data_IF_524020238604
#
_entry.id   IF_524020238604
#
_cell.length_a   1.000
_cell.length_b   1.000
_cell.length_c   1.000
_cell.angle_alpha   90.00
_cell.angle_beta   90.00
_cell.angle_gamma   90.00
#
_symmetry.space_group_name_H-M   'P 1'
#
loop_
_entity.id
_entity.type
_entity.pdbx_description
1 polymer ?
#
# COMPACT_ATOMS: atom_id res chain seq x y z
N UNK A 1 -36.96 34.36 38.23
CA UNK A 1 -37.64 35.49 37.65
C UNK A 1 -39.00 36.32 38.00
N UNK A 2 -39.91 35.47 38.49
CA UNK A 2 -41.02 35.76 38.94
C UNK A 2 -40.79 36.69 40.26
N UNK A 3 -39.71 36.92 41.20
CA UNK A 3 -39.68 37.14 42.02
C UNK A 3 -38.99 38.60 41.97
N UNK A 4 -38.01 38.53 40.62
CA UNK A 4 -37.58 39.76 40.26
C UNK A 4 -38.48 40.96 39.30
N UNK A 5 -39.25 40.19 38.44
CA UNK A 5 -40.63 40.85 37.90
C UNK A 5 -41.57 41.53 39.30
N UNK A 6 -42.17 40.66 40.03
CA UNK A 6 -42.74 41.00 41.15
C UNK A 6 -42.04 42.26 41.98
N UNK A 7 -40.71 42.60 42.23
CA UNK A 7 -40.07 43.06 42.70
C UNK A 7 -40.14 45.14 41.78
N UNK A 8 -40.08 44.63 40.54
CA UNK A 8 -39.96 45.34 39.35
C UNK A 8 -40.97 46.21 39.07
N UNK A 9 -42.24 45.56 39.63
CA UNK A 9 -43.40 46.10 39.31
C UNK A 9 -44.02 46.78 40.83
N UNK A 10 -43.44 46.45 41.76
CA UNK A 10 -43.70 47.03 43.36
C UNK A 10 -42.58 48.46 42.68
N UNK A 11 -41.53 48.63 42.37
CA UNK A 11 -41.14 50.04 42.12
C UNK A 11 -41.64 50.49 41.32
N UNK A 12 -42.60 50.30 40.33
CA UNK A 12 -42.77 51.35 39.25
C UNK A 12 -42.00 51.42 38.16
N UNK A 13 -41.41 50.24 37.64
CA UNK A 13 -39.89 50.86 37.14
C UNK A 13 -40.46 50.75 35.76
N UNK A 14 -41.37 50.15 35.22
CA UNK A 14 -41.86 50.21 33.48
C UNK A 14 -41.29 49.42 33.35
N UNK A 15 -40.14 48.12 33.29
CA UNK A 15 -39.70 47.20 32.96
C UNK A 15 -40.31 46.11 32.47
N UNK A 16 -40.19 44.92 32.33
CA UNK A 16 -40.50 43.81 31.63
C UNK A 16 -39.58 43.15 31.24
N UNK A 17 -39.33 42.08 32.25
CA UNK A 17 -38.18 40.48 32.46
C UNK A 17 -38.22 40.12 31.60
N UNK A 18 -37.69 39.73 30.05
CA UNK A 18 -37.79 38.74 28.84
C UNK A 18 -37.31 37.44 29.38
N UNK A 19 -35.98 37.60 29.79
CA UNK A 19 -34.98 36.31 30.38
C UNK A 19 -34.26 36.66 31.63
N UNK A 20 -34.09 36.00 32.31
CA UNK A 20 -32.79 36.05 33.45
C UNK A 20 -31.70 34.91 33.09
N UNK A 21 -30.63 35.16 32.67
CA UNK A 21 -29.54 34.36 32.24
C UNK A 21 -28.69 34.64 33.62
N UNK A 22 -28.52 33.56 34.39
CA UNK A 22 -28.08 33.24 35.76
C UNK A 22 -26.61 32.97 35.27
N UNK A 23 -25.34 34.14 36.01
CA UNK A 23 -24.27 34.04 35.33
C UNK A 23 -23.68 32.69 35.98
N UNK A 24 -22.82 32.41 35.09
CA UNK A 24 -22.28 30.70 35.58
C UNK A 24 -21.72 30.93 36.92
N UNK A 25 -22.35 29.74 37.87
CA UNK A 25 -22.01 29.45 38.94
C UNK A 25 -20.50 28.85 39.25
N UNK A 26 -19.74 29.50 38.76
CA UNK A 26 -18.34 29.04 39.44
C UNK A 26 -18.24 28.43 40.85
N UNK A 27 -17.62 27.47 40.89
CA UNK A 27 -17.54 26.54 42.35
C UNK A 27 -16.64 27.56 42.94
N UNK A 28 -16.73 27.27 44.47
CA UNK A 28 -15.75 27.62 45.68
C UNK A 28 -14.38 27.13 45.46
N UNK A 29 -13.50 27.77 45.68
CA UNK A 29 -11.70 27.32 45.68
C UNK A 29 -11.26 26.07 46.08
N UNK A 30 -11.97 25.91 47.27
CA UNK A 30 -11.94 24.61 47.74
C UNK A 30 -12.25 23.20 47.46
N UNK A 31 -13.26 23.20 46.13
CA UNK A 31 -13.75 22.35 45.75
C UNK A 31 -13.31 21.88 44.26
N UNK A 32 -13.05 23.10 43.43
CA UNK A 32 -12.53 23.17 42.13
C UNK A 32 -11.00 22.13 41.73
N UNK A 33 -10.34 21.93 42.95
CA UNK A 33 -9.44 20.68 42.69
C UNK A 33 -10.45 19.51 42.34
N UNK A 34 -10.69 18.85 43.63
CA UNK A 34 -11.47 17.77 43.23
C UNK A 34 -12.63 17.46 41.98
N UNK A 35 -13.23 18.25 41.37
CA UNK A 35 -13.73 18.28 40.49
C UNK A 35 -13.32 17.98 39.21
N UNK A 36 -12.18 19.06 39.02
CA UNK A 36 -10.98 18.89 37.96
C UNK A 36 -10.81 17.67 38.08
N UNK A 37 -10.22 16.86 39.28
CA UNK A 37 -9.74 15.44 39.48
C UNK A 37 -10.82 14.66 38.62
N UNK A 38 -12.33 14.59 38.93
CA UNK A 38 -13.16 13.92 38.36
C UNK A 38 -13.47 14.35 36.73
N UNK A 39 -13.38 15.42 36.10
CA UNK A 39 -13.55 15.83 35.14
C UNK A 39 -12.29 14.72 33.77
N UNK A 40 -11.02 15.26 34.58
CA UNK A 40 -10.13 14.83 34.21
C UNK A 40 -10.31 13.30 33.87
N UNK A 41 -10.18 12.41 35.21
CA UNK A 41 -10.37 11.47 35.15
C UNK A 41 -11.42 10.64 33.75
N UNK A 42 -12.29 11.41 34.03
CA UNK A 42 -13.48 11.19 32.90
C UNK A 42 -13.03 10.86 31.45
N UNK A 43 -11.77 12.46 31.24
CA UNK A 43 -11.61 12.37 30.13
C UNK A 43 -10.71 11.86 29.13
N UNK A 44 -9.98 11.07 30.37
CA UNK A 44 -8.65 10.20 30.28
C UNK A 44 -9.55 8.66 30.03
N UNK A 45 -10.56 8.36 30.64
CA UNK A 45 -11.61 7.44 30.33
C UNK A 45 -11.52 7.39 29.37
N UNK A 46 -12.34 8.36 28.82
CA UNK A 46 -13.01 8.42 27.53
C UNK A 46 -11.93 8.10 26.16
N UNK A 47 -10.90 8.70 26.14
CA UNK A 47 -9.74 8.54 25.72
C UNK A 47 -8.99 7.38 25.52
N UNK A 48 -8.82 6.87 26.63
CA UNK A 48 -8.16 5.32 26.60
C UNK A 48 -9.16 4.61 26.06
N UNK A 49 -10.83 4.45 26.15
CA UNK A 49 -11.60 4.15 25.67
C UNK A 49 -11.30 4.02 23.69
N UNK A 50 -11.41 5.25 23.30
CA UNK A 50 -11.65 5.65 22.35
C UNK A 50 -10.19 5.10 21.47
N UNK A 51 -8.87 4.66 21.82
CA UNK A 51 -7.85 4.52 21.91
C UNK A 51 -8.12 3.24 21.41
N UNK A 52 -8.15 2.60 22.45
CA UNK A 52 -8.14 0.95 22.35
C UNK A 52 -9.25 0.55 21.43
N UNK A 53 -10.66 0.83 21.34
CA UNK A 53 -11.18 1.19 19.86
C UNK A 53 -11.03 1.59 18.67
N UNK A 54 -10.31 2.65 18.64
CA UNK A 54 -8.76 2.55 17.10
C UNK A 54 -8.19 1.62 16.88
N UNK A 55 -7.38 1.59 17.63
CA UNK A 55 -6.46 0.22 17.58
C UNK A 55 -7.13 -1.33 17.60
N UNK A 56 -8.16 -1.75 18.19
CA UNK A 56 -8.87 -2.85 17.43
C UNK A 56 -9.48 -2.40 16.06
N UNK A 57 -10.53 -1.43 15.84
CA UNK A 57 -10.69 -0.96 14.35
C UNK A 57 -9.33 -0.98 13.11
N UNK A 58 -8.16 -1.39 13.49
CA UNK A 58 -7.20 -0.96 12.65
C UNK A 58 -6.47 -2.70 12.52
N UNK A 59 -6.34 -3.10 13.80
CA UNK A 59 -5.45 -4.40 13.95
C UNK A 59 -6.08 -5.04 13.30
N UNK A 60 -7.89 -5.81 13.46
CA UNK A 60 -8.73 -6.65 13.36
C UNK A 60 -8.84 -6.70 11.51
N UNK A 61 -9.14 -5.47 11.28
CA UNK A 61 -9.18 -5.48 9.70
C UNK A 61 -8.26 -6.10 8.63
N UNK A 62 -7.25 -4.76 9.15
CA UNK A 62 -5.42 -5.09 8.54
C UNK A 62 -5.21 -6.68 8.39
N UNK A 63 -5.55 -7.33 9.54
CA UNK A 63 -5.03 -8.87 9.60
C UNK A 63 -5.95 -9.71 8.86
N UNK A 64 -6.91 -9.41 8.65
CA UNK A 64 -8.44 -10.08 8.08
C UNK A 64 -7.62 -9.43 6.61
N UNK A 65 -7.39 -8.65 6.21
CA UNK A 65 -7.06 -8.22 4.75
C UNK A 65 -5.78 -9.03 4.50
N UNK A 66 -4.46 -9.43 5.54
CA UNK A 66 -3.55 -9.70 5.22
C UNK A 66 -3.45 -11.38 5.45
N UNK A 67 -4.43 -11.82 5.62
CA UNK A 67 -5.16 -13.55 5.41
C UNK A 67 -5.49 -13.44 4.39
N UNK A 68 -6.63 -12.80 4.06
CA UNK A 68 -6.87 -12.87 2.35
C UNK A 68 -6.17 -12.71 1.40
N UNK A 69 -5.38 -11.73 1.42
CA UNK A 69 -3.73 -11.62 0.56
C UNK A 69 -3.29 -12.65 0.46
N UNK A 70 -2.86 -13.26 1.55
CA UNK A 70 -1.92 -14.56 1.67
C UNK A 70 -2.79 -15.67 0.63
N UNK A 71 -4.27 -15.88 1.21
CA UNK A 71 -4.87 -16.81 0.30
C UNK A 71 -5.02 -16.97 -1.09
N UNK A 72 -5.73 -15.28 -1.59
CA UNK A 72 -5.64 -14.95 -3.16
C UNK A 72 -4.05 -15.03 -3.86
N UNK A 73 -3.13 -14.91 -3.30
CA UNK A 73 -1.87 -15.14 -3.63
C UNK A 73 -1.56 -16.54 -3.71
N UNK A 74 -1.47 -17.46 -2.87
CA UNK A 74 -1.61 -18.58 -3.21
C UNK A 74 -2.26 -19.39 -3.85
N UNK A 75 -4.01 -18.85 -4.41
CA UNK A 75 -4.77 -19.45 -5.35
C UNK A 75 -3.77 -19.29 -6.58
N UNK A 76 -3.92 -17.89 -6.81
CA UNK A 76 -2.76 -17.04 -7.93
C UNK A 76 -1.73 -18.04 -8.60
N UNK A 77 -0.79 -18.05 -7.51
CA UNK A 77 0.26 -19.11 -7.84
C UNK A 77 -0.36 -20.54 -8.08
N UNK A 78 -1.03 -21.00 -7.13
CA UNK A 78 -1.32 -22.54 -7.71
C UNK A 78 -2.06 -22.58 -9.44
N UNK A 79 -2.80 -21.78 -9.62
CA UNK A 79 -3.55 -21.71 -11.11
C UNK A 79 -2.52 -21.47 -12.42
N UNK A 80 -1.64 -20.40 -11.58
CA UNK A 80 -0.48 -20.03 -12.69
C UNK A 80 0.84 -21.02 -12.84
N UNK A 81 0.63 -22.15 -12.17
CA UNK A 81 1.56 -22.69 -12.22
C UNK A 81 1.35 -24.56 -12.89
N UNK A 82 -0.04 -24.24 -12.49
CA UNK A 82 -1.28 -25.01 -13.63
C UNK A 82 -1.33 -24.55 -15.00
N UNK A 83 -1.53 -23.77 -14.88
CA UNK A 83 -1.55 -23.34 -16.82
C UNK A 83 -0.24 -23.18 -17.56
N UNK A 84 1.35 -23.10 -16.53
CA UNK A 84 2.41 -22.87 -17.33
C UNK A 84 2.81 -24.31 -17.29
N UNK A 85 2.28 -25.54 -16.26
CA UNK A 85 2.80 -26.87 -16.82
C UNK A 85 1.76 -27.23 -17.86
N UNK A 86 0.66 -26.68 -18.43
CA UNK A 86 -0.14 -27.24 -18.95
C UNK A 86 0.51 -26.73 -20.91
N UNK A 87 0.86 -25.24 -20.55
CA UNK A 87 1.44 -24.61 -21.25
C UNK A 87 2.44 -24.86 -21.89
N UNK A 88 3.54 -25.46 -21.01
CA UNK A 88 4.84 -26.34 -21.42
C UNK A 88 4.56 -27.62 -21.90
N UNK A 89 3.78 -28.80 -21.16
CA UNK A 89 3.31 -29.93 -21.75
C UNK A 89 2.77 -30.05 -23.40
N UNK A 90 1.61 -28.73 -23.34
CA UNK A 90 1.31 -28.53 -25.12
C UNK A 90 2.13 -28.20 -26.11
N UNK A 91 3.22 -27.05 -25.67
CA UNK A 91 4.30 -26.76 -26.26
C UNK A 91 4.96 -27.81 -26.78
N UNK A 92 5.69 -28.37 -25.92
CA UNK A 92 6.40 -29.98 -26.05
C UNK A 92 5.40 -30.95 -26.83
N UNK A 93 4.38 -30.81 -26.70
CA UNK A 93 3.64 -31.79 -27.86
C UNK A 93 4.16 -31.28 -29.23
N UNK A 94 3.81 -30.16 -29.67
CA UNK A 94 3.72 -29.60 -30.89
C UNK A 94 4.96 -29.60 -31.75
N UNK A 95 6.05 -29.63 -30.42
CA UNK A 95 7.75 -29.87 -31.27
C UNK A 95 8.33 -30.72 -31.00
N UNK A 96 7.82 -31.94 -30.21
CA UNK A 96 7.62 -33.40 -30.38
C UNK A 96 7.23 -34.11 -32.03
N UNK A 97 5.75 -33.70 -32.13
CA UNK A 97 5.19 -33.85 -33.44
C UNK A 97 5.93 -33.43 -35.14
N UNK A 98 6.21 -31.82 -34.56
CA UNK A 98 7.30 -31.50 -35.64
C UNK A 98 8.52 -32.33 -36.14
N UNK A 99 9.06 -32.63 -34.51
CA UNK A 99 10.51 -33.44 -34.64
C UNK A 99 10.52 -34.73 -35.32
N UNK A 100 9.40 -35.04 -34.93
CA UNK A 100 8.76 -36.39 -36.03
C UNK A 100 8.48 -36.35 -37.21
N UNK A 101 8.14 -35.51 -37.60
CA UNK A 101 8.21 -35.27 -39.27
C UNK A 101 9.44 -34.96 -39.63
N UNK A 102 10.38 -33.88 -39.35
CA UNK A 102 11.89 -33.24 -39.30
C UNK A 102 12.79 -33.76 -38.64
N UNK A 103 13.35 -34.22 -37.98
CA UNK A 103 14.24 -34.52 -37.15
C UNK A 103 15.59 -33.34 -37.05
N UNK A 104 16.17 -33.24 -38.17
CA UNK A 104 17.38 -32.72 -38.42
C UNK A 104 17.06 -31.30 -38.40
N UNK A 105 16.07 -30.96 -39.45
CA UNK A 105 15.78 -29.23 -39.49
C UNK A 105 14.96 -28.73 -38.04
N UNK A 106 14.37 -29.61 -37.31
CA UNK A 106 13.66 -28.99 -35.53
C UNK A 106 14.77 -29.08 -35.04
N UNK A 107 16.01 -29.76 -35.32
CA UNK A 107 17.31 -29.51 -34.33
C UNK A 107 18.21 -28.43 -34.52
N UNK A 108 18.38 -28.17 -35.58
CA UNK A 108 19.12 -26.98 -36.58
C UNK A 108 18.29 -25.82 -35.67
N UNK A 109 17.52 -25.68 -35.95
CA UNK A 109 15.97 -24.75 -35.69
C UNK A 109 16.43 -24.37 -33.90
N UNK A 110 16.17 -25.48 -33.24
CA UNK A 110 16.43 -25.21 -31.39
C UNK A 110 17.54 -24.77 -31.33
N UNK A 111 18.76 -25.32 -31.95
CA UNK A 111 20.14 -24.25 -31.50
C UNK A 111 20.32 -23.56 -31.67
N UNK A 112 20.15 -22.61 -33.75
CA UNK A 112 19.91 -21.47 -33.85
C UNK A 112 19.20 -20.51 -32.79
N UNK A 113 18.37 -21.09 -32.63
CA UNK A 113 17.20 -20.04 -31.69
C UNK A 113 17.55 -19.81 -30.33
N UNK A 114 17.88 -21.08 -29.54
CA UNK A 114 18.85 -20.85 -28.69
C UNK A 114 20.03 -20.00 -28.24
N UNK A 115 21.29 -19.83 -29.77
CA UNK A 115 22.36 -20.17 -29.44
C UNK A 115 21.58 -17.86 -29.58
N UNK A 116 20.57 -17.85 -30.21
CA UNK A 116 20.27 -16.22 -31.01
C UNK A 116 19.72 -15.87 -29.37
N UNK A 117 18.61 -16.19 -28.94
CA UNK A 117 18.56 -15.90 -27.23
C UNK A 117 19.68 -15.47 -26.36
N UNK A 118 20.70 -16.76 -25.76
CA UNK A 118 21.89 -16.64 -24.94
C UNK A 118 22.68 -14.97 -25.63
N UNK A 119 23.18 -15.25 -26.76
CA UNK A 119 23.69 -14.17 -27.48
C UNK A 119 22.81 -12.51 -27.15
N UNK A 120 21.51 -12.32 -27.30
CA UNK A 120 20.66 -11.50 -27.29
C UNK A 120 20.83 -10.81 -25.76
N UNK A 121 20.70 -12.00 -24.81
CA UNK A 121 20.82 -11.98 -23.60
C UNK A 121 22.77 -11.13 -23.25
N UNK A 122 23.60 -12.15 -23.73
CA UNK A 122 24.52 -11.51 -23.49
C UNK A 122 24.71 -9.78 -23.92
N UNK A 123 24.14 -9.28 -25.15
CA UNK A 123 24.88 -8.00 -25.40
C UNK A 123 23.30 -7.20 -25.20
N UNK A 124 22.20 -7.31 -24.42
CA UNK A 124 21.58 -6.70 -23.66
C UNK A 124 21.31 -6.54 -21.75
N UNK A 125 22.80 -6.94 -21.59
CA UNK A 125 22.78 -6.99 -20.28
C UNK A 125 24.54 -7.25 -19.69
N UNK A 126 25.26 -7.66 -20.51
CA UNK A 126 26.81 -7.64 -20.68
C UNK A 126 27.19 -6.67 -21.46
N UNK A 127 28.44 -6.66 -21.26
CA UNK A 127 29.71 -6.18 -21.58
C UNK A 127 30.04 -5.65 -23.01
N UNK A 128 29.54 -4.37 -23.89
CA UNK A 128 29.35 -4.59 -25.42
C UNK A 128 30.08 -6.11 -26.20
N UNK A 129 30.03 -7.10 -26.45
CA UNK A 129 30.47 -7.96 -26.90
C UNK A 129 30.45 -8.00 -28.20
N UNK A 130 31.54 -7.29 -28.77
CA UNK A 130 32.31 -7.01 -30.01
C UNK A 130 32.67 -8.51 -30.68
N UNK A 131 32.34 -9.25 -31.73
CA UNK A 131 32.33 -10.74 -32.43
C UNK A 131 33.40 -9.69 -33.58
N UNK A 132 34.80 -9.90 -33.59
CA UNK A 132 35.71 -9.56 -34.55
C UNK A 132 35.88 -10.79 -35.09
N UNK A 133 36.09 -11.34 -36.56
CA UNK A 133 36.46 -12.06 -37.44
C UNK A 133 37.78 -11.77 -37.29
N UNK A 134 38.77 -12.87 -37.36
CA UNK A 134 40.28 -12.86 -37.56
C UNK A 134 40.90 -12.33 -38.55
N UNK A 135 40.41 -12.31 -39.53
CA UNK A 135 40.68 -11.68 -40.87
C UNK A 135 40.52 -9.88 -41.01
N UNK A 136 39.23 -9.95 -39.73
CA UNK A 136 38.93 -8.27 -39.62
C UNK A 136 40.32 -7.58 -39.53
N UNK A 137 41.53 -6.94 -39.86
CA UNK A 137 42.55 -5.93 -39.17
C UNK A 137 41.61 -4.92 -39.31
N UNK A 138 41.62 -3.47 -38.50
CA UNK A 138 41.41 -2.49 -38.60
C UNK A 138 40.32 -1.39 -37.96
N UNK A 139 39.84 -2.52 -37.14
CA UNK A 139 38.57 -1.36 -36.16
C UNK A 139 38.99 -1.31 -35.11
N UNK A 140 39.49 0.25 -34.30
CA UNK A 140 39.27 0.93 -33.33
C UNK A 140 38.32 0.83 -32.48
N UNK A 141 38.32 0.24 -31.82
CA UNK A 141 36.50 -0.17 -30.92
C UNK A 141 36.74 1.50 -30.13
N UNK A 142 35.81 2.15 -30.40
CA UNK A 142 35.44 3.66 -29.59
C UNK A 142 35.01 3.24 -28.35
N UNK A 143 35.52 3.67 -27.15
CA UNK A 143 34.98 3.47 -25.91
C UNK A 143 34.34 4.90 -26.22
N UNK A 144 33.30 4.37 -25.57
CA UNK A 144 32.10 6.12 -25.70
C UNK A 144 32.31 6.05 -24.10
N UNK A 145 33.05 7.02 -23.65
CA UNK A 145 33.05 7.53 -21.90
C UNK A 145 32.19 8.71 -21.91
N UNK A 146 31.02 8.60 -22.40
CA UNK A 146 30.15 9.89 -21.83
C UNK A 146 28.75 9.42 -21.46
N UNK A 147 28.78 8.43 -20.79
CA UNK A 147 27.36 8.47 -19.73
C UNK A 147 27.77 8.96 -18.19
N UNK A 148 27.48 10.06 -18.12
CA UNK A 148 27.87 11.12 -16.69
C UNK A 148 28.45 12.62 -16.30
N UNK A 149 27.48 13.19 -17.22
CA UNK A 149 28.05 14.55 -17.04
C UNK A 149 26.99 15.16 -17.10
N UNK A 150 26.04 14.98 -15.92
CA UNK A 150 25.14 16.40 -14.98
C UNK A 150 24.23 15.34 -14.06
#
# INVERSE_FOLDING_TARGET
>A
KDKLQSLANQYELGIKLEEVILQDVNPPESVKASWNDVNQAQQERSQKINTAQAEFNKVIPKAKGDAARVIEEARGYAVERVNNAQGDADLFKQVFTAYKLAPEVTRKRIYLETIGKVFNTATNTGPNKIIIDEEAKGLLPLLNLNTGGK
#
